data_IF_125359511954
#
_entry.id   IF_125359511954
#
_cell.length_a   1.000
_cell.length_b   1.000
_cell.length_c   1.000
_cell.angle_alpha   90.00
_cell.angle_beta   90.00
_cell.angle_gamma   90.00
#
_symmetry.space_group_name_H-M   'P 1'
#
loop_
_entity.id
_entity.type
_entity.pdbx_description
1 polymer ?
#
# COMPACT_ATOMS: atom_id res chain seq x y z
N UNK A 1 16.98 -6.48 44.22
CA UNK A 1 17.22 -6.49 42.60
C UNK A 1 16.07 -5.89 41.80
N UNK A 2 15.32 -6.60 41.52
CA UNK A 2 13.71 -6.61 40.97
C UNK A 2 13.25 -5.28 40.93
N UNK A 3 13.84 -4.40 42.48
CA UNK A 3 13.15 -2.83 42.45
C UNK A 3 13.51 -1.80 41.31
N UNK A 4 14.80 -2.32 40.86
CA UNK A 4 15.49 -1.08 39.75
C UNK A 4 15.21 -1.58 38.39
N UNK A 5 14.52 -2.97 38.22
CA UNK A 5 13.75 -2.76 36.94
C UNK A 5 12.49 -2.88 36.67
N UNK A 6 11.50 -3.43 37.82
CA UNK A 6 9.97 -3.32 37.81
C UNK A 6 9.37 -1.66 38.10
N UNK A 7 9.93 -1.50 39.06
CA UNK A 7 9.98 -0.05 39.23
C UNK A 7 9.77 0.98 38.03
N UNK A 8 10.82 1.11 37.29
CA UNK A 8 10.60 2.06 35.74
C UNK A 8 9.93 1.06 35.11
N UNK A 9 9.48 -0.13 35.06
CA UNK A 9 9.39 -0.80 34.07
C UNK A 9 7.47 -0.29 33.91
N UNK A 10 6.67 -0.50 35.64
CA UNK A 10 5.57 0.18 36.44
C UNK A 10 5.45 1.34 35.44
N UNK A 11 6.57 1.98 35.74
CA UNK A 11 6.23 3.52 35.37
C UNK A 11 5.78 4.10 34.19
N UNK A 12 6.85 3.28 33.47
CA UNK A 12 6.65 3.28 31.15
C UNK A 12 4.91 2.78 31.48
N UNK A 13 4.82 1.33 32.11
CA UNK A 13 3.53 1.11 31.63
C UNK A 13 2.37 1.82 32.40
N UNK A 14 2.34 2.29 33.20
CA UNK A 14 1.16 3.57 33.51
C UNK A 14 1.46 4.88 32.45
N UNK A 15 2.23 4.94 31.86
CA UNK A 15 2.53 6.24 30.99
C UNK A 15 1.72 5.59 29.61
N UNK A 16 1.89 4.40 29.40
CA UNK A 16 1.28 4.05 27.95
C UNK A 16 -0.13 4.24 28.17
N UNK A 17 -0.46 3.41 29.58
CA UNK A 17 -1.76 2.86 29.48
C UNK A 17 -2.67 4.41 29.79
N UNK A 18 -2.05 5.37 30.62
CA UNK A 18 -2.52 6.63 30.89
C UNK A 18 -2.88 7.49 29.65
N UNK A 19 -2.06 7.43 28.12
CA UNK A 19 -1.85 8.17 27.53
C UNK A 19 -3.20 8.76 26.25
N UNK A 20 -3.58 9.49 26.26
CA UNK A 20 -5.01 9.82 25.40
C UNK A 20 -5.24 9.62 24.00
N UNK A 21 -4.29 8.40 23.30
CA UNK A 21 -4.25 7.74 22.50
C UNK A 21 -4.00 6.26 22.57
N UNK A 22 -4.41 5.63 23.79
CA UNK A 22 -4.17 4.48 24.36
C UNK A 22 -6.00 4.04 24.12
N UNK A 23 -6.03 3.13 23.30
CA UNK A 23 -7.40 2.26 23.29
C UNK A 23 -7.71 1.12 23.96
N UNK A 24 -8.02 1.10 24.90
CA UNK A 24 -8.79 -0.74 25.36
C UNK A 24 -9.23 -1.42 24.15
N UNK A 25 -9.20 -2.26 23.95
CA UNK A 25 -9.96 -3.58 22.95
C UNK A 25 -8.79 -4.35 22.44
N UNK A 26 -9.51 -5.23 21.29
CA UNK A 26 -8.30 -6.16 20.51
C UNK A 26 -8.02 -5.46 19.66
N UNK A 27 -6.98 -5.49 18.89
CA UNK A 27 -6.16 -5.19 17.25
C UNK A 27 -7.70 -4.55 16.56
N UNK A 28 -8.45 -5.94 16.44
CA UNK A 28 -9.21 -5.21 15.06
C UNK A 28 -10.33 -4.65 15.97
N UNK A 29 -10.80 -4.32 16.90
CA UNK A 29 -11.40 -3.06 17.40
C UNK A 29 -10.89 -1.71 17.61
N UNK A 30 -9.62 -1.48 18.05
CA UNK A 30 -9.35 -0.14 17.56
C UNK A 30 -8.43 0.14 16.25
N UNK A 31 -8.93 -1.03 15.31
CA UNK A 31 -8.68 -0.24 13.47
C UNK A 31 -10.22 -0.08 13.03
N UNK A 32 -11.07 -0.63 13.70
CA UNK A 32 -12.77 0.02 13.53
C UNK A 32 -12.50 1.01 14.18
N UNK A 33 -12.30 1.70 15.22
CA UNK A 33 -12.46 2.96 15.62
C UNK A 33 -11.05 4.01 14.58
N UNK A 34 -10.17 3.21 14.30
CA UNK A 34 -9.48 4.22 13.38
C UNK A 34 -9.62 4.72 12.18
N UNK A 35 -10.49 3.49 11.89
CA UNK A 35 -11.26 3.81 10.48
C UNK A 35 -12.35 4.95 10.63
N UNK A 36 -13.02 4.83 11.15
CA UNK A 36 -14.64 5.82 12.09
C UNK A 36 -13.65 7.06 11.95
N UNK A 37 -12.40 7.15 13.00
CA UNK A 37 -11.91 8.56 12.94
C UNK A 37 -10.97 9.18 11.52
N UNK A 38 -10.75 8.25 10.66
CA UNK A 38 -10.59 8.70 9.64
C UNK A 38 -11.33 9.03 8.42
N UNK A 39 -12.51 8.42 8.32
CA UNK A 39 -14.06 8.59 7.56
C UNK A 39 -14.33 10.41 8.27
N UNK A 40 -14.13 10.60 9.26
CA UNK A 40 -14.59 11.55 9.64
C UNK A 40 -13.48 12.96 9.35
N UNK A 41 -12.11 12.39 9.36
CA UNK A 41 -11.17 13.35 9.54
C UNK A 41 -10.17 12.51 7.83
N UNK A 42 -10.50 12.55 6.84
CA UNK A 42 -10.19 12.05 5.64
C UNK A 42 -8.01 12.45 5.06
N UNK A 43 -8.30 14.01 5.31
CA UNK A 43 -7.05 14.75 5.56
C UNK A 43 -6.09 14.41 6.27
N UNK A 44 -6.32 13.91 7.79
CA UNK A 44 -5.67 13.74 8.82
C UNK A 44 -5.18 12.18 8.91
N UNK A 45 -3.93 12.04 9.48
CA UNK A 45 -3.48 11.07 9.96
C UNK A 45 -4.20 10.77 11.14
N UNK A 46 -4.55 9.05 11.57
CA UNK A 46 -5.30 8.83 12.74
C UNK A 46 -4.48 7.43 12.74
N UNK A 47 -3.98 7.95 14.23
CA UNK A 47 -3.29 6.97 15.56
C UNK A 47 -3.94 6.69 16.65
N UNK A 48 -3.21 5.77 16.70
CA UNK A 48 -3.52 4.86 18.74
C UNK A 48 -3.29 3.90 19.17
N UNK A 49 -2.42 3.95 20.29
CA UNK A 49 -1.91 2.72 21.08
C UNK A 49 -3.07 1.80 21.56
N UNK A 50 -2.64 0.54 21.20
CA UNK A 50 -2.77 -0.45 22.14
C UNK A 50 -2.20 -1.56 22.87
N UNK A 51 -3.18 -2.65 23.42
CA UNK A 51 -1.94 -3.98 23.62
C UNK A 51 -1.79 -4.77 22.67
N UNK A 52 -0.74 -5.42 22.58
CA UNK A 52 -0.72 -6.54 21.71
C UNK A 52 -0.64 -7.84 22.13
N UNK A 53 -1.76 -8.42 21.90
CA UNK A 53 -2.14 -9.48 22.30
C UNK A 53 -1.41 -11.39 21.43
N UNK A 54 -0.67 -10.29 20.42
CA UNK A 54 0.09 -11.69 19.47
C UNK A 54 1.67 -11.35 20.47
N UNK A 55 2.03 -10.44 20.86
CA UNK A 55 3.47 -10.26 21.42
C UNK A 55 3.43 -9.78 22.40
N UNK A 56 3.60 -11.07 24.12
CA UNK A 56 3.53 -10.41 24.69
C UNK A 56 4.18 -9.39 25.55
N UNK A 57 4.08 -8.40 26.43
CA UNK A 57 5.02 -7.85 26.91
C UNK A 57 5.31 -5.79 25.80
N UNK A 58 4.72 -6.78 24.78
CA UNK A 58 4.25 -5.23 23.84
C UNK A 58 3.05 -4.80 23.49
N UNK A 59 3.10 -3.13 22.95
CA UNK A 59 2.30 -2.46 22.48
C UNK A 59 2.07 -2.25 21.18
N UNK A 60 0.90 -1.84 20.87
CA UNK A 60 0.91 -1.99 19.12
C UNK A 60 0.67 -0.30 19.30
N UNK A 61 1.16 0.35 17.73
CA UNK A 61 0.81 1.52 17.26
C UNK A 61 0.10 1.20 15.80
N UNK A 62 -1.17 1.55 16.37
CA UNK A 62 -1.83 1.45 14.70
C UNK A 62 -1.89 2.87 14.07
N UNK A 63 -2.24 3.16 13.05
CA UNK A 63 -2.13 4.39 12.16
C UNK A 63 -2.84 4.01 11.01
N UNK A 64 -3.55 4.73 10.34
CA UNK A 64 -4.16 5.01 9.03
C UNK A 64 -3.51 6.65 8.59
N UNK A 65 -2.97 6.61 7.18
CA UNK A 65 -2.33 7.44 6.59
C UNK A 65 -3.46 8.07 5.61
N UNK A 66 -3.69 6.77 4.43
CA UNK A 66 -4.75 7.05 3.29
C UNK A 66 -5.88 6.02 3.98
N UNK A 67 -5.69 4.94 3.38
CA UNK A 67 -6.65 3.84 3.47
C UNK A 67 -6.61 2.82 4.57
N UNK A 68 -5.30 2.29 4.67
CA UNK A 68 -5.03 0.99 5.20
C UNK A 68 -4.65 0.97 6.49
N UNK A 69 -4.98 0.83 7.57
CA UNK A 69 -4.08 0.37 8.54
C UNK A 69 -3.29 -0.19 8.51
N UNK A 70 -1.93 0.58 9.51
CA UNK A 70 -0.50 -0.12 9.31
C UNK A 70 -0.30 -0.30 11.12
N UNK A 71 0.52 -1.30 11.28
CA UNK A 71 0.68 -1.81 12.63
C UNK A 71 2.20 -1.95 12.97
N UNK A 72 2.65 -1.24 13.85
CA UNK A 72 3.82 -1.38 14.41
C UNK A 72 4.31 -1.64 15.85
N UNK A 73 5.15 -2.32 16.24
CA UNK A 73 4.90 -2.79 17.38
C UNK A 73 6.09 -1.83 18.59
N UNK A 74 5.73 -1.69 19.47
CA UNK A 74 6.64 -0.91 20.62
C UNK A 74 7.12 -1.63 21.68
N UNK A 75 8.13 -2.10 21.95
CA UNK A 75 8.87 -2.44 22.80
C UNK A 75 8.65 -1.92 24.20
N UNK A 76 8.55 -2.88 25.69
CA UNK A 76 8.32 -2.01 26.85
C UNK A 76 9.79 -2.09 27.76
N UNK A 77 10.62 -1.08 28.17
CA UNK A 77 11.80 -1.66 28.54
C UNK A 77 11.64 -0.58 30.24
N UNK A 78 12.43 -0.98 31.18
CA UNK A 78 12.82 0.07 32.12
C UNK A 78 13.63 1.26 31.63
N UNK A 79 14.45 0.81 30.71
CA UNK A 79 14.71 2.40 30.12
C UNK A 79 13.69 3.58 28.87
N UNK A 80 12.46 2.90 29.39
CA UNK A 80 11.76 3.47 28.30
C UNK A 80 10.69 2.73 26.97
N UNK A 81 10.42 3.01 25.74
CA UNK A 81 10.14 2.90 24.61
C UNK A 81 11.29 2.11 23.47
N UNK A 82 10.87 1.04 23.33
CA UNK A 82 11.84 1.00 21.94
C UNK A 82 10.69 0.75 20.47
N UNK A 83 11.06 1.47 19.48
CA UNK A 83 10.16 1.07 18.49
C UNK A 83 11.27 1.75 17.30
N UNK A 84 10.95 1.44 16.05
CA UNK A 84 12.10 1.00 14.61
C UNK A 84 13.52 0.90 15.25
N UNK A 85 13.75 -0.08 16.03
CA UNK A 85 15.25 -0.23 17.00
C UNK A 85 15.75 0.95 17.35
N UNK A 86 14.74 1.95 17.90
CA UNK A 86 15.83 3.42 18.53
C UNK A 86 14.77 2.82 20.02
N UNK A 87 15.43 3.84 20.99
CA UNK A 87 14.94 3.89 22.56
C UNK A 87 14.49 4.96 22.54
N UNK A 88 13.42 5.07 23.43
CA UNK A 88 12.65 6.84 23.51
C UNK A 88 12.57 6.41 25.15
N UNK A 89 13.18 7.56 25.74
CA UNK A 89 13.13 7.48 27.05
C UNK A 89 11.81 8.03 27.48
N UNK A 90 11.07 8.71 26.58
CA UNK A 90 9.58 9.14 27.06
C UNK A 90 8.33 8.43 25.57
N UNK A 91 7.39 8.76 26.04
CA UNK A 91 5.72 8.46 24.81
C UNK A 91 6.06 9.62 24.33
N UNK A 92 6.30 10.80 24.64
CA UNK A 92 5.86 12.22 23.59
C UNK A 92 7.45 12.20 22.53
N UNK A 93 8.68 11.73 23.40
CA UNK A 93 9.70 11.53 21.99
C UNK A 93 9.39 10.90 21.09
N UNK A 94 8.50 9.13 21.79
CA UNK A 94 8.54 8.39 20.35
C UNK A 94 7.43 8.54 19.51
N UNK A 95 6.66 9.65 20.10
CA UNK A 95 5.36 10.06 19.23
C UNK A 95 5.94 10.97 18.06
N UNK A 96 6.70 12.11 18.73
CA UNK A 96 7.20 13.69 18.01
C UNK A 96 7.85 12.56 16.61
N UNK A 97 9.00 11.41 16.98
CA UNK A 97 10.10 10.42 16.07
C UNK A 97 8.89 9.89 14.98
N UNK A 98 7.65 9.06 15.31
CA UNK A 98 6.64 8.29 14.87
C UNK A 98 6.34 9.25 13.50
N UNK A 99 5.54 10.70 13.43
CA UNK A 99 5.04 11.78 13.28
C UNK A 99 6.28 12.45 12.42
N UNK A 100 7.66 12.49 12.67
CA UNK A 100 8.63 13.09 11.44
C UNK A 100 9.24 11.95 10.55
N UNK A 101 8.82 10.44 11.18
CA UNK A 101 9.22 9.28 9.91
C UNK A 101 8.03 8.72 9.46
N UNK A 102 6.78 9.30 8.94
CA UNK A 102 5.32 8.31 8.82
C UNK A 102 6.04 7.65 7.42
N UNK A 103 6.74 8.61 6.32
CA UNK A 103 6.57 8.68 4.85
C UNK A 103 7.56 6.97 4.77
N UNK A 104 8.76 7.33 5.63
CA UNK A 104 10.16 6.28 5.47
C UNK A 104 9.79 4.98 5.22
N UNK A 105 8.84 4.66 5.63
CA UNK A 105 8.84 3.17 6.01
C UNK A 105 8.03 2.63 4.43
N UNK A 106 7.29 3.82 3.58
CA UNK A 106 6.98 3.60 2.18
C UNK A 106 8.64 2.88 1.19
N UNK A 107 9.62 3.56 1.91
CA UNK A 107 10.55 3.17 0.98
C UNK A 107 11.97 1.90 1.32
N UNK A 108 10.96 1.26 2.79
CA UNK A 108 11.81 0.16 2.88
C UNK A 108 11.25 -0.96 2.26
N UNK A 109 10.18 -0.84 1.93
CA UNK A 109 9.26 -2.48 1.45
C UNK A 109 9.07 -2.86 0.23
N UNK A 110 9.34 -2.09 -0.64
CA UNK A 110 9.29 -3.00 -1.96
C UNK A 110 10.70 -2.67 -2.71
N UNK A 111 11.38 -3.50 -3.28
CA UNK A 111 12.70 -3.72 -4.00
C UNK A 111 11.91 -2.91 -5.58
N UNK A 112 12.42 -2.38 -6.13
CA UNK A 112 11.21 -1.58 -7.41
C UNK A 112 12.04 -2.94 -7.88
N UNK A 113 10.78 -3.53 -8.80
CA UNK A 113 10.39 -4.59 -9.28
C UNK A 113 10.88 -4.13 -10.51
N UNK A 114 11.78 -3.94 -11.28
CA UNK A 114 12.65 -3.61 -12.83
C UNK A 114 12.02 -4.66 -13.79
N UNK A 115 10.41 -4.84 -14.00
CA UNK A 115 9.80 -5.53 -15.07
C UNK A 115 11.18 -5.07 -15.75
N UNK A 116 11.72 -6.71 -16.33
CA UNK A 116 12.67 -6.83 -17.64
C UNK A 116 11.46 -7.04 -18.70
N UNK A 117 10.85 -5.84 -19.07
CA UNK A 117 10.16 -5.35 -20.21
C UNK A 117 11.05 -6.28 -21.50
N UNK A 118 10.79 -7.14 -22.19
CA UNK A 118 11.50 -7.69 -23.65
C UNK A 118 12.34 -6.69 -23.88
N UNK A 119 13.70 -7.08 -24.07
CA UNK A 119 14.74 -6.81 -25.08
C UNK A 119 14.54 -7.63 -26.23
N UNK A 120 13.76 -6.40 -27.14
CA UNK A 120 13.71 -7.59 -28.23
C UNK A 120 14.64 -6.01 -29.20
N UNK A 121 15.66 -6.77 -30.10
CA UNK A 121 16.61 -5.78 -30.94
C UNK A 121 15.66 -5.34 -32.17
N UNK A 122 15.49 -4.19 -32.03
CA UNK A 122 15.12 -3.40 -33.24
C UNK A 122 16.13 -3.16 -33.83
N UNK A 123 17.10 -3.89 -34.89
CA UNK A 123 17.19 -3.54 -36.14
C UNK A 123 16.94 -2.79 -37.20
N UNK A 124 17.58 -1.56 -37.33
CA UNK A 124 17.51 -0.39 -37.92
C UNK A 124 18.61 0.23 -38.61
N UNK A 125 18.94 0.95 -39.52
CA UNK A 125 19.22 0.95 -40.89
C UNK A 125 20.37 1.36 -41.21
N UNK A 126 21.24 0.81 -42.73
CA UNK A 126 22.20 1.45 -43.34
C UNK A 126 22.06 1.28 -44.42
N UNK A 127 22.14 2.75 -45.30
CA UNK A 127 22.99 2.90 -46.67
C UNK A 127 23.44 2.37 -47.23
N UNK A 128 24.05 1.21 -48.10
CA UNK A 128 25.33 1.54 -48.68
C UNK A 128 25.90 0.11 -49.28
N UNK A 129 25.86 -0.13 -50.46
CA UNK A 129 26.72 -0.66 -51.30
C UNK A 129 27.51 -2.08 -51.41
N UNK A 130 27.07 -2.93 -52.33
CA UNK A 130 28.35 -4.15 -52.27
C UNK A 130 27.18 -5.10 -53.42
N UNK A 131 27.77 -4.96 -54.24
CA UNK A 131 27.14 -6.18 -55.55
C UNK A 131 27.80 -7.38 -55.44
N UNK A 132 26.34 -8.67 -55.12
CA UNK A 132 26.99 -9.68 -56.08
C UNK A 132 25.44 -10.08 -55.87
N UNK A 133 25.10 -10.79 -57.47
CA UNK A 133 24.54 -12.19 -58.11
C UNK A 133 23.35 -12.49 -57.15
N UNK A 134 22.35 -12.49 -58.40
CA UNK A 134 21.48 -13.74 -58.68
C UNK A 134 20.76 -14.44 -57.85
N UNK A 135 19.10 -14.50 -57.73
CA UNK A 135 18.23 -14.59 -59.32
C UNK A 135 16.51 -14.79 -59.03
N UNK A 136 16.26 -14.83 -60.35
CA UNK A 136 14.86 -15.52 -60.16
C UNK A 136 13.26 -14.29 -59.26
N UNK A 137 12.74 -14.46 -60.44
CA UNK A 137 11.47 -14.18 -61.63
C UNK A 137 10.34 -14.12 -61.70
N UNK A 138 9.79 -13.43 -62.81
CA UNK A 138 8.24 -13.62 -62.93
C UNK A 138 7.63 -12.11 -62.31
N UNK A 139 7.43 -11.52 -62.62
CA UNK A 139 6.25 -10.90 -63.59
C UNK A 139 4.51 -11.33 -63.25
N UNK A 140 3.42 -11.11 -63.57
CA UNK A 140 2.76 -10.04 -64.33
C UNK A 140 0.93 -10.37 -63.59
N UNK A 141 0.37 -9.26 -63.72
CA UNK A 141 -0.49 -8.63 -63.95
C UNK A 141 -1.95 -9.38 -63.43
N UNK A 142 -3.02 -8.66 -63.24
CA UNK A 142 -4.37 -8.52 -63.17
C UNK A 142 -5.31 -9.91 -62.97
N UNK A 143 -6.10 -9.83 -62.17
CA UNK A 143 -7.34 -10.64 -62.48
C UNK A 143 -8.35 -9.42 -60.90
N UNK A 144 -9.00 -8.74 -60.66
CA UNK A 144 -10.48 -9.16 -61.45
C UNK A 144 -11.75 -9.06 -60.57
N UNK A 145 -12.40 -8.20 -60.80
CA UNK A 145 -13.55 -8.66 -60.05
C UNK A 145 -14.25 -8.55 -58.44
N UNK A 146 -14.82 -7.59 -57.79
CA UNK A 146 -16.11 -7.32 -57.86
C UNK A 146 -17.56 -8.09 -56.78
N UNK A 147 -17.91 -7.15 -56.07
CA UNK A 147 -19.10 -7.59 -55.12
C UNK A 147 -18.97 -8.08 -53.88
N UNK A 148 -19.39 -7.46 -53.13
CA UNK A 148 -20.77 -7.37 -52.56
C UNK A 148 -20.98 -5.91 -51.43
N UNK A 149 -21.52 -5.35 -51.11
CA UNK A 149 -22.69 -4.71 -50.38
C UNK A 149 -23.68 -5.21 -49.10
N UNK A 150 -23.82 -4.69 -47.82
CA UNK A 150 -24.92 -5.21 -47.13
C UNK A 150 -24.80 -5.08 -45.74
N UNK A 151 -24.94 -4.25 -44.62
CA UNK A 151 -26.68 -3.18 -45.23
C UNK A 151 -27.05 -3.31 -43.90
N UNK A 152 -26.64 -2.53 -43.08
CA UNK A 152 -27.95 -2.47 -41.96
C UNK A 152 -28.85 -3.09 -40.94
N UNK A 153 -29.18 -3.07 -39.73
CA UNK A 153 -30.50 -2.28 -38.60
C UNK A 153 -30.42 -2.26 -37.18
N UNK A 154 -30.63 -1.21 -37.24
CA UNK A 154 -31.47 -0.65 -35.31
C UNK A 154 -32.23 -1.66 -34.86
N UNK A 155 -32.74 -1.46 -33.58
CA UNK A 155 -33.53 -1.93 -32.80
C UNK A 155 -33.91 -1.22 -31.92
N UNK A 156 -34.31 -0.62 -31.98
CA UNK A 156 -35.22 0.54 -30.26
C UNK A 156 -36.40 -0.17 -30.47
N UNK A 157 -36.46 -0.94 -29.37
CA UNK A 157 -37.86 -0.95 -28.98
C UNK A 157 -38.36 -0.92 -26.94
N UNK A 158 -38.69 0.38 -26.66
CA UNK A 158 -39.32 0.71 -25.59
C UNK A 158 -40.85 -0.08 -25.50
N UNK A 159 -41.11 -0.03 -24.14
CA UNK A 159 -42.37 -0.26 -23.13
C UNK A 159 -42.33 -1.06 -21.53
N UNK A 160 -42.98 0.11 -20.85
CA UNK A 160 -43.24 -0.75 -19.62
C UNK A 160 -44.76 -0.89 -19.62
N UNK A 161 -45.21 -1.59 -18.49
CA UNK A 161 -45.33 -1.52 -16.69
C UNK A 161 -45.96 -3.03 -16.22
N UNK A 162 -45.75 -3.31 -15.04
CA UNK A 162 -46.99 -3.36 -14.17
C UNK A 162 -46.37 -3.91 -12.78
N UNK A 163 -46.89 -3.51 -11.33
CA UNK A 163 -46.45 -4.26 -10.42
C UNK A 163 -47.38 -5.53 -10.04
N UNK A 164 -46.66 -5.95 -9.07
CA UNK A 164 -47.59 -7.13 -8.14
C UNK A 164 -45.92 -7.59 -7.05
N UNK A 165 -46.56 -7.97 -6.06
CA UNK A 165 -47.87 -8.23 -5.00
C UNK A 165 -46.91 -8.03 -3.39
#
# INVERSE_FOLDING_TARGET
VMDRYVDPLVANLRVMLGYRKFRRGSKAEVDEDLKHEKAANPMRIVYSFGVSHEHPGTFILSYIRSSNPHHEYIGLYPKGFKFRSKMFESLDRLVAYFQRHIDDLQHSSVPPIRSVAAMVPLRSPASGGGSVGSGWGGSTTSSGDGWRTRGHSDRDRSATPASRT
#
